data_IF_798975627238
#
_entry.id   IF_798975627238
#
_cell.length_a   1.000
_cell.length_b   1.000
_cell.length_c   1.000
_cell.angle_alpha   90.00
_cell.angle_beta   90.00
_cell.angle_gamma   90.00
#
_symmetry.space_group_name_H-M   'P 1'
#
loop_
_entity.id
_entity.type
_entity.pdbx_description
1 polymer ?
#
# COMPACT_ATOMS: atom_id res chain seq x y z
N UNK A 1 1.16 30.24 -16.50
CA UNK A 1 0.84 29.30 -16.06
C UNK A 1 1.93 27.95 -14.99
N UNK A 2 0.97 27.48 -14.18
CA UNK A 2 1.56 27.28 -12.65
C UNK A 2 2.46 26.19 -13.56
N UNK A 3 4.01 26.22 -13.08
CA UNK A 3 4.98 24.71 -13.39
C UNK A 3 4.08 23.54 -12.44
N UNK A 4 3.39 23.92 -11.31
CA UNK A 4 3.21 22.34 -10.53
C UNK A 4 2.05 22.08 -11.44
N UNK A 5 0.88 22.60 -12.55
CA UNK A 5 0.37 21.90 -12.80
C UNK A 5 0.91 21.09 -14.15
N UNK A 6 1.98 21.87 -14.91
CA UNK A 6 2.51 20.86 -16.03
C UNK A 6 3.33 19.93 -15.44
N UNK A 7 3.80 19.92 -14.22
CA UNK A 7 4.71 18.88 -13.70
C UNK A 7 3.98 17.22 -12.90
N UNK A 8 2.78 17.89 -12.59
CA UNK A 8 1.78 16.78 -12.16
C UNK A 8 1.17 15.85 -13.98
N UNK A 9 0.49 16.52 -14.65
CA UNK A 9 0.48 16.21 -16.25
C UNK A 9 1.68 15.56 -17.08
N UNK A 10 3.00 15.94 -16.54
CA UNK A 10 4.11 15.48 -17.36
C UNK A 10 3.84 13.59 -17.05
N UNK A 11 4.43 13.13 -18.15
CA UNK A 11 4.55 11.81 -18.42
C UNK A 11 5.98 11.25 -17.96
N UNK A 12 6.97 11.78 -18.25
CA UNK A 12 8.51 11.53 -18.07
C UNK A 12 8.96 11.40 -17.08
N UNK A 13 8.24 10.50 -16.10
CA UNK A 13 9.08 10.09 -14.75
C UNK A 13 10.14 8.59 -15.10
N UNK A 14 11.47 9.23 -14.82
CA UNK A 14 12.58 8.24 -15.34
C UNK A 14 12.41 6.75 -14.80
N UNK A 15 12.75 5.73 -15.58
CA UNK A 15 12.28 4.79 -15.47
C UNK A 15 13.14 4.07 -13.99
N UNK A 16 14.56 4.37 -13.38
CA UNK A 16 15.16 3.84 -12.51
C UNK A 16 13.42 4.93 -11.04
N UNK A 17 13.34 5.82 -10.96
CA UNK A 17 12.35 6.59 -10.36
C UNK A 17 10.91 5.44 -10.00
N UNK A 18 10.53 4.70 -11.36
CA UNK A 18 8.89 3.64 -11.29
C UNK A 18 9.98 2.51 -11.00
N UNK A 19 10.96 1.95 -11.24
CA UNK A 19 11.70 0.72 -10.56
C UNK A 19 11.80 0.93 -8.62
N UNK A 20 11.92 1.91 -8.68
CA UNK A 20 12.21 2.53 -6.99
C UNK A 20 10.82 2.59 -6.02
N UNK A 21 9.95 3.28 -7.07
CA UNK A 21 8.19 3.27 -6.19
C UNK A 21 7.83 1.75 -6.25
N UNK A 22 8.00 0.99 -7.21
CA UNK A 22 7.46 0.06 -7.17
C UNK A 22 7.70 -1.59 -6.10
N UNK A 23 9.72 -1.68 -6.00
CA UNK A 23 9.81 -2.31 -4.70
C UNK A 23 9.34 -1.43 -3.83
N UNK A 24 9.20 -0.17 -3.34
CA UNK A 24 8.83 0.50 -1.98
C UNK A 24 7.36 0.04 -1.99
N UNK A 25 6.69 -0.26 -2.76
CA UNK A 25 5.02 -0.51 -2.99
C UNK A 25 5.04 -2.08 -2.76
N UNK A 26 6.02 -3.10 -3.02
CA UNK A 26 5.73 -4.03 -2.69
C UNK A 26 6.01 -4.50 -1.17
N UNK A 27 6.97 -3.72 -1.08
CA UNK A 27 7.40 -3.51 0.72
C UNK A 27 6.31 -3.21 1.40
N UNK A 28 5.71 -2.22 1.03
CA UNK A 28 4.15 -1.33 2.17
C UNK A 28 3.14 -2.33 2.14
N UNK A 29 3.37 -3.16 0.50
CA UNK A 29 1.90 -4.53 0.25
C UNK A 29 1.93 -5.59 1.36
N UNK A 30 3.26 -5.55 1.76
CA UNK A 30 3.82 -7.03 2.58
C UNK A 30 3.31 -6.81 3.91
N UNK A 31 3.57 -5.45 4.25
CA UNK A 31 3.64 -4.96 5.58
C UNK A 31 2.70 -5.04 6.65
N UNK A 32 1.00 -5.15 6.06
CA UNK A 32 0.02 -5.16 6.70
C UNK A 32 0.02 -6.41 7.44
N UNK A 33 0.06 -7.83 6.80
CA UNK A 33 0.47 -8.69 6.91
C UNK A 33 1.16 -9.15 7.74
N UNK A 34 2.48 -8.27 7.93
CA UNK A 34 3.31 -8.91 9.07
C UNK A 34 3.17 -7.94 10.61
N UNK A 35 2.45 -6.82 10.35
CA UNK A 35 1.55 -6.23 11.23
C UNK A 35 0.18 -7.01 12.04
N UNK A 36 -0.38 -8.31 11.38
CA UNK A 36 -1.28 -8.90 11.72
C UNK A 36 -0.66 -10.32 12.52
N UNK A 37 0.20 -10.20 11.80
CA UNK A 37 1.20 -11.99 12.33
C UNK A 37 1.88 -11.95 13.76
N UNK A 38 2.20 -10.33 13.74
CA UNK A 38 2.94 -9.77 14.86
C UNK A 38 2.13 -9.71 16.37
N UNK A 39 1.23 -9.25 16.02
CA UNK A 39 -0.14 -9.11 16.81
C UNK A 39 -1.03 -10.42 17.27
N UNK A 40 -0.75 -11.13 16.51
CA UNK A 40 -1.05 -12.53 17.27
C UNK A 40 -0.41 -13.79 17.66
N UNK A 41 0.90 -13.13 17.58
CA UNK A 41 2.07 -14.17 18.28
C UNK A 41 1.61 -14.38 19.72
N UNK A 42 0.84 -13.30 20.31
CA UNK A 42 0.78 -13.73 21.91
C UNK A 42 -0.51 -15.00 22.35
N UNK A 43 -1.52 -14.83 21.12
CA UNK A 43 -2.25 -15.89 21.68
C UNK A 43 -3.10 -16.01 20.08
N UNK A 44 -1.79 -17.14 19.18
CA UNK A 44 -2.47 -17.32 17.98
C UNK A 44 -4.09 -17.53 17.38
N UNK A 45 -4.75 -18.43 18.69
CA UNK A 45 -6.06 -19.30 18.08
C UNK A 45 -7.00 -17.92 18.53
N UNK A 46 -6.95 -17.53 19.54
CA UNK A 46 -8.12 -15.81 19.68
C UNK A 46 -7.69 -14.90 18.41
N UNK A 47 -6.07 -14.55 18.47
CA UNK A 47 -6.26 -13.10 17.90
C UNK A 47 -6.55 -13.56 16.44
N UNK A 48 -5.82 -15.03 15.86
CA UNK A 48 -6.43 -14.82 14.19
C UNK A 48 -7.74 -15.04 14.10
N UNK A 49 -8.78 -15.65 14.82
CA UNK A 49 -10.05 -15.32 15.10
C UNK A 49 -11.02 -13.94 14.60
N UNK A 50 -9.98 -13.23 15.97
CA UNK A 50 -10.86 -11.64 15.52
C UNK A 50 -9.50 -11.25 14.60
N UNK A 51 -8.56 -11.41 13.76
CA UNK A 51 -8.00 -10.75 12.61
C UNK A 51 -7.99 -11.21 11.41
N UNK A 52 -9.27 -12.51 11.41
CA UNK A 52 -9.27 -13.40 9.66
C UNK A 52 -9.63 -12.39 8.33
N UNK A 53 -10.46 -11.49 9.05
CA UNK A 53 -10.99 -10.20 7.98
C UNK A 53 -10.04 -9.60 7.75
N UNK A 54 -8.92 -8.90 8.54
CA UNK A 54 -8.07 -8.03 8.13
C UNK A 54 -6.85 -8.73 7.42
N UNK A 55 -6.69 -10.51 6.90
CA UNK A 55 -5.59 -10.98 7.04
C UNK A 55 -6.34 -10.70 5.49
N UNK A 56 -7.12 -11.31 5.21
CA UNK A 56 -7.97 -11.01 3.94
C UNK A 56 -7.79 -9.76 2.76
N UNK A 57 -8.80 -8.72 3.91
CA UNK A 57 -8.48 -7.43 3.13
C UNK A 57 -7.13 -7.24 3.05
N UNK A 58 -5.90 -7.12 3.34
CA UNK A 58 -4.14 -7.04 3.67
C UNK A 58 -4.11 -8.07 2.31
N UNK A 59 -4.76 -9.21 2.19
CA UNK A 59 -4.14 -9.97 1.16
C UNK A 59 -5.03 -9.34 -0.26
N UNK A 60 -6.03 -9.22 -0.40
CA UNK A 60 -6.69 -8.38 -1.50
C UNK A 60 -6.15 -6.95 -2.09
N UNK A 61 -5.61 -6.49 -1.11
CA UNK A 61 -4.98 -4.83 -0.89
C UNK A 61 -3.72 -5.16 -1.81
N UNK A 62 -2.69 -6.02 -0.80
CA UNK A 62 -1.77 -6.09 -1.84
C UNK A 62 -1.32 -6.57 -2.96
N UNK A 63 -2.46 -7.58 -3.54
CA UNK A 63 -2.61 -7.73 -5.00
C UNK A 63 -3.36 -6.88 -5.73
N UNK A 64 -3.70 -5.81 -5.11
CA UNK A 64 -4.41 -4.68 -6.17
C UNK A 64 -3.52 -3.79 -6.42
N UNK A 65 -2.28 -3.41 -5.56
CA UNK A 65 -1.61 -2.14 -4.92
C UNK A 65 0.08 -2.07 -6.10
N UNK A 66 -0.04 -4.04 -5.83
CA UNK A 66 1.37 -4.71 -6.70
C UNK A 66 0.97 -4.45 -8.16
N UNK A 67 -0.70 -4.77 -8.66
CA UNK A 67 -1.48 -4.99 -9.59
C UNK A 67 -0.89 -3.55 -10.58
N UNK A 68 -1.91 -2.31 -9.67
CA UNK A 68 -1.62 -1.02 -10.66
C UNK A 68 0.17 -0.84 -10.15
N UNK A 69 0.77 -0.47 -9.28
CA UNK A 69 2.27 -0.58 -9.64
C UNK A 69 3.07 -0.81 -10.59
N UNK A 70 2.71 -2.34 -11.22
CA UNK A 70 2.97 -2.68 -12.35
C UNK A 70 2.63 -2.39 -13.62
N UNK A 71 1.63 -2.09 -13.58
CA UNK A 71 0.99 -1.26 -14.60
C UNK A 71 1.84 0.11 -14.53
N UNK A 72 1.89 1.18 -13.87
CA UNK A 72 2.99 2.26 -13.79
C UNK A 72 4.05 1.98 -14.10
N UNK A 73 4.77 0.88 -14.33
CA UNK A 73 6.26 0.53 -14.46
C UNK A 73 6.33 0.48 -15.81
N UNK A 74 4.95 -0.95 -16.38
CA UNK A 74 4.98 -0.66 -17.47
C UNK A 74 4.81 0.36 -18.88
N UNK A 75 3.58 1.26 -18.38
CA UNK A 75 2.75 2.40 -19.18
C UNK A 75 3.26 3.55 -18.65
N UNK A 76 3.17 4.56 -19.71
CA UNK A 76 3.15 6.42 -19.49
C UNK A 76 1.99 6.71 -18.84
N UNK A 77 1.80 6.95 -17.68
CA UNK A 77 1.15 7.57 -16.48
C UNK A 77 1.29 8.87 -16.01
N UNK A 78 0.46 9.58 -16.15
CA UNK A 78 0.38 10.98 -15.18
C UNK A 78 1.28 10.47 -13.91
N UNK A 79 2.41 12.21 -13.83
CA UNK A 79 2.70 11.58 -12.60
C UNK A 79 1.33 11.97 -11.27
N UNK A 80 1.01 12.91 -11.26
CA UNK A 80 -0.32 12.92 -10.29
C UNK A 80 -1.19 11.65 -9.93
N UNK A 81 -1.10 10.60 -11.15
CA UNK A 81 -1.83 9.40 -10.96
C UNK A 81 -1.42 8.54 -9.99
N UNK A 82 0.22 8.81 -10.20
CA UNK A 82 1.14 8.14 -9.40
C UNK A 82 1.58 8.82 -8.05
N UNK A 83 1.37 9.84 -8.08
CA UNK A 83 1.32 10.60 -6.49
C UNK A 83 0.30 10.42 -5.71
N UNK A 84 -0.88 10.28 -6.33
CA UNK A 84 -2.26 9.99 -6.12
C UNK A 84 -2.73 8.34 -5.37
N UNK A 85 -2.22 7.41 -6.23
CA UNK A 85 -1.95 6.31 -5.88
C UNK A 85 -1.15 5.92 -4.10
N UNK A 86 0.11 6.87 -4.54
CA UNK A 86 1.13 6.42 -3.17
C UNK A 86 0.44 6.79 -2.01
N UNK A 87 0.15 8.36 -2.44
CA UNK A 87 -1.02 8.72 -1.13
C UNK A 87 -1.93 7.93 -0.89
N UNK A 88 -2.80 7.12 -1.39
CA UNK A 88 -3.68 5.45 -1.15
C UNK A 88 -2.86 4.65 -0.43
N UNK A 89 -2.24 3.95 -1.23
CA UNK A 89 -1.21 3.07 -0.11
C UNK A 89 -0.69 3.42 1.37
N UNK A 90 -0.31 5.15 1.33
CA UNK A 90 0.53 5.25 2.76
C UNK A 90 -1.22 5.35 3.64
N UNK A 91 -2.03 6.14 3.24
CA UNK A 91 -3.58 5.86 4.09
C UNK A 91 -3.68 4.95 4.25
N UNK A 92 -3.71 3.43 3.59
CA UNK A 92 -3.83 2.27 3.59
C UNK A 92 -3.03 1.93 5.20
N UNK A 93 -1.96 1.90 5.00
CA UNK A 93 -0.80 1.70 6.16
C UNK A 93 -1.32 2.05 7.38
N UNK A 94 -1.99 3.33 7.03
CA UNK A 94 -2.18 4.40 8.34
C UNK A 94 -3.32 3.42 9.36
N UNK A 95 -4.10 3.48 8.53
CA UNK A 95 -5.79 2.86 8.99
C UNK A 95 -6.24 1.68 9.26
N UNK A 96 -5.16 0.71 8.63
CA UNK A 96 -4.64 -0.78 8.81
C UNK A 96 -4.06 -0.85 10.07
N UNK A 97 -3.18 -0.59 10.06
CA UNK A 97 -2.57 0.00 11.46
C UNK A 97 -2.99 -0.05 13.01
N UNK A 98 -3.76 1.55 13.05
CA UNK A 98 -4.34 1.67 13.65
C UNK A 98 -5.59 0.57 13.88
N UNK A 99 -6.49 0.30 12.75
CA UNK A 99 -7.87 -0.66 12.96
C UNK A 99 -7.32 -1.89 13.44
N UNK A 100 -5.95 -2.69 13.38
CA UNK A 100 -5.57 -3.95 14.10
C UNK A 100 -5.37 -3.26 15.37
N UNK A 101 -4.70 -2.65 16.21
CA UNK A 101 -4.53 -2.46 17.31
C UNK A 101 -5.57 -1.78 18.46
N UNK A 102 -7.14 -1.68 17.72
CA UNK A 102 -7.84 -0.98 18.30
C UNK A 102 -8.96 -2.76 18.42
N UNK A 103 -8.39 -3.63 17.52
CA UNK A 103 -9.20 -4.73 17.46
C UNK A 103 -8.51 -5.39 18.72
N UNK A 104 -7.14 -5.58 18.67
CA UNK A 104 -6.18 -6.66 19.14
C UNK A 104 -6.53 -6.07 20.97
N UNK A 105 -6.89 -4.64 21.44
CA UNK A 105 -6.97 -4.13 22.40
C UNK A 105 -8.66 -3.92 23.10
N UNK A 106 -9.44 -4.56 22.27
CA UNK A 106 -10.90 -4.72 22.51
C UNK A 106 -11.85 -6.14 23.16
#
# INVERSE_FOLDING_TARGET
MNSIKEDLLANNLAPWRKKGIFIVVILLSIFPLFITYKTSIPDVKVTFWQLRYFIGIASIQAVAQISLCWYFLKNKVPNYVITSFLIMVIFFQVTYGIAVILVFNA
#
